data_IF_694692372647
#
_entry.id   IF_694692372647
#
_cell.length_a   1.000
_cell.length_b   1.000
_cell.length_c   1.000
_cell.angle_alpha   90.00
_cell.angle_beta   90.00
_cell.angle_gamma   90.00
#
_symmetry.space_group_name_H-M   'P 1'
#
loop_
_entity.id
_entity.type
_entity.pdbx_description
1 polymer ?
#
# COMPACT_ATOMS: atom_id res chain seq x y z
N UNK A 1 6.66 -3.43 21.78
CA UNK A 1 6.00 -4.17 20.15
C UNK A 1 7.50 -4.34 19.97
N UNK A 2 7.46 -5.39 18.49
CA UNK A 2 8.84 -6.36 17.97
C UNK A 2 8.98 -5.32 16.72
N UNK A 3 10.36 -4.94 16.69
CA UNK A 3 11.10 -3.64 15.72
C UNK A 3 10.76 -4.71 14.34
N UNK A 4 10.45 -3.99 13.34
CA UNK A 4 10.00 -4.65 11.94
C UNK A 4 11.71 -4.94 11.30
N UNK A 5 12.69 -3.75 11.68
CA UNK A 5 14.18 -4.38 11.50
C UNK A 5 14.57 -5.57 11.78
N UNK A 6 14.20 -6.18 13.09
CA UNK A 6 15.09 -7.49 13.93
C UNK A 6 13.97 -8.56 13.16
N UNK A 7 12.38 -8.38 12.80
CA UNK A 7 11.39 -9.75 12.30
C UNK A 7 11.70 -9.07 10.73
N UNK A 8 12.29 -8.27 10.26
CA UNK A 8 12.28 -8.41 8.78
C UNK A 8 13.62 -9.56 8.27
N UNK A 9 15.08 -9.10 9.04
CA UNK A 9 15.96 -10.17 9.24
C UNK A 9 15.57 -11.80 9.70
N UNK A 10 15.13 -11.93 10.63
CA UNK A 10 14.41 -12.94 11.00
C UNK A 10 13.47 -13.70 10.17
N UNK A 11 12.76 -13.22 9.56
CA UNK A 11 11.84 -13.60 8.65
C UNK A 11 12.14 -13.66 7.25
N UNK A 12 13.63 -12.99 6.67
CA UNK A 12 14.55 -12.54 5.94
C UNK A 12 13.01 -12.13 4.47
N UNK A 13 12.57 -11.03 4.64
CA UNK A 13 11.76 -10.44 4.64
C UNK A 13 12.50 -8.97 3.59
N UNK A 14 13.31 -9.21 4.25
CA UNK A 14 13.99 -7.40 3.36
C UNK A 14 15.69 -7.45 4.23
N UNK A 15 16.20 -7.01 3.22
CA UNK A 15 17.77 -6.39 3.51
C UNK A 15 18.32 -5.13 3.15
N UNK A 16 19.54 -5.07 3.53
CA UNK A 16 20.21 -3.63 2.87
C UNK A 16 21.36 -4.17 2.70
N UNK A 17 22.19 -3.57 1.53
CA UNK A 17 23.25 -3.87 1.09
C UNK A 17 24.22 -2.44 1.32
N UNK A 18 25.38 -2.33 1.85
CA UNK A 18 26.32 -1.16 1.80
C UNK A 18 27.11 -1.10 0.05
N UNK A 19 26.81 -2.18 -0.81
CA UNK A 19 26.69 -1.87 -2.23
C UNK A 19 25.63 -0.90 -2.97
N UNK A 20 24.74 -1.09 -2.36
CA UNK A 20 23.41 -0.49 -2.71
C UNK A 20 23.22 0.89 -2.53
N UNK A 21 23.03 0.86 -0.99
CA UNK A 21 23.52 2.28 -0.40
C UNK A 21 22.21 2.35 0.65
N UNK A 22 22.68 3.40 1.63
CA UNK A 22 21.43 3.77 2.86
C UNK A 22 20.31 3.92 2.27
N UNK A 23 19.09 3.60 3.17
CA UNK A 23 17.56 4.27 2.07
C UNK A 23 17.21 3.28 1.06
N UNK A 24 17.53 2.45 0.80
CA UNK A 24 17.72 1.20 -0.38
C UNK A 24 17.17 -0.36 -0.08
N UNK A 25 16.13 -0.38 0.26
CA UNK A 25 15.80 -1.79 0.75
C UNK A 25 15.69 -3.01 -0.27
N UNK A 26 16.65 -3.92 0.28
CA UNK A 26 16.43 -5.02 -1.22
C UNK A 26 15.09 -5.99 -0.73
N UNK A 27 14.05 -6.40 -1.21
CA UNK A 27 12.93 -6.94 -0.74
C UNK A 27 13.29 -8.53 -1.25
N UNK A 28 13.82 -9.36 -0.57
CA UNK A 28 13.84 -10.92 -0.50
C UNK A 28 12.49 -11.31 -0.84
N UNK A 29 12.33 -12.74 -1.59
CA UNK A 29 11.68 -13.36 -2.18
C UNK A 29 10.10 -13.37 -1.32
N UNK A 30 10.47 -13.70 0.61
CA UNK A 30 9.60 -13.34 0.94
C UNK A 30 8.39 -11.71 1.40
N UNK A 31 9.54 -11.31 1.20
CA UNK A 31 9.04 -9.95 1.99
C UNK A 31 8.75 -9.49 0.32
N UNK A 32 8.95 -9.99 -0.97
CA UNK A 32 8.15 -9.16 -2.70
C UNK A 32 7.07 -9.77 -2.55
N UNK A 33 6.77 -10.83 -2.18
CA UNK A 33 4.87 -11.79 -1.75
C UNK A 33 4.20 -10.88 -1.01
N UNK A 34 4.46 -10.41 -0.41
CA UNK A 34 3.83 -9.45 0.65
C UNK A 34 3.71 -8.09 -0.28
N UNK A 35 4.86 -7.82 -0.39
CA UNK A 35 4.43 -6.23 -1.13
C UNK A 35 3.62 -6.72 -2.42
N UNK A 36 3.64 -7.42 -3.09
CA UNK A 36 3.08 -7.73 -4.12
C UNK A 36 1.57 -8.06 -3.85
N UNK A 37 1.03 -8.85 -2.87
CA UNK A 37 -0.40 -8.34 -2.41
C UNK A 37 -0.57 -7.08 -2.23
N UNK A 38 -0.19 -6.00 -1.71
CA UNK A 38 -0.33 -4.83 -1.10
C UNK A 38 -0.53 -4.16 -2.23
N UNK A 39 0.38 -4.04 -3.22
CA UNK A 39 0.19 -3.73 -4.92
C UNK A 39 -1.02 -3.85 -5.66
N UNK A 40 -1.49 -5.39 -5.10
CA UNK A 40 -2.99 -5.71 -6.06
C UNK A 40 -3.93 -4.93 -5.36
N UNK A 41 -3.51 -5.18 -3.71
CA UNK A 41 -4.81 -4.24 -3.15
C UNK A 41 -5.31 -3.04 -3.43
N UNK A 42 -4.37 -1.97 -3.79
CA UNK A 42 -4.06 -0.68 -3.96
C UNK A 42 -4.74 -0.58 -5.52
N UNK A 43 -3.87 -1.44 -6.49
CA UNK A 43 -4.58 -1.64 -7.56
C UNK A 43 -5.97 -1.84 -8.21
N UNK A 44 -6.20 -2.91 -7.69
CA UNK A 44 -7.66 -3.32 -7.40
C UNK A 44 -8.91 -1.79 -6.87
N UNK A 45 -8.32 -1.14 -5.39
CA UNK A 45 -9.17 -0.49 -5.14
C UNK A 45 -9.07 1.06 -5.88
N UNK A 46 -8.04 1.11 -6.64
CA UNK A 46 -7.86 2.20 -7.72
C UNK A 46 -8.86 2.22 -8.63
N UNK A 47 -8.98 0.86 -9.68
CA UNK A 47 -9.65 0.59 -10.43
C UNK A 47 -11.50 0.19 -10.09
N UNK A 48 -11.20 -0.06 -8.79
CA UNK A 48 -12.80 -0.10 -8.04
C UNK A 48 -13.56 1.64 -8.11
N UNK A 49 -12.30 2.43 -7.46
CA UNK A 49 -12.77 3.90 -7.55
C UNK A 49 -13.02 4.70 -9.06
N UNK A 50 -12.74 3.92 -9.90
CA UNK A 50 -12.96 4.10 -11.02
C UNK A 50 -11.31 5.16 -11.85
N UNK A 51 -10.66 4.86 -10.77
CA UNK A 51 -8.93 5.55 -11.62
C UNK A 51 -8.78 4.14 -12.92
N UNK A 52 -7.87 5.04 -13.89
CA UNK A 52 -7.41 4.92 -15.05
C UNK A 52 -5.69 4.62 -14.66
N UNK A 53 -5.24 3.22 -14.54
CA UNK A 53 -3.81 2.81 -14.85
C UNK A 53 -3.09 3.85 -15.53
N UNK A 54 -1.79 4.65 -14.50
CA UNK A 54 -0.73 5.29 -15.58
C UNK A 54 0.60 4.65 -15.22
N UNK A 55 1.46 5.11 -16.37
CA UNK A 55 2.71 4.78 -15.79
C UNK A 55 3.74 5.93 -16.38
N UNK A 56 4.03 6.69 -15.97
CA UNK A 56 5.10 7.59 -16.19
C UNK A 56 6.66 7.46 -16.05
N UNK A 57 7.27 8.16 -16.35
CA UNK A 57 8.87 7.97 -16.23
C UNK A 57 9.25 8.41 -15.17
N UNK A 58 10.25 8.18 -14.75
CA UNK A 58 11.22 8.16 -13.08
C UNK A 58 11.81 9.59 -12.80
N UNK A 59 12.10 9.92 -14.33
CA UNK A 59 13.18 10.90 -14.45
C UNK A 59 12.45 12.10 -15.60
N UNK A 60 12.98 12.88 -15.08
CA UNK A 60 12.15 14.28 -15.97
C UNK A 60 13.44 15.24 -15.86
N UNK A 61 12.73 16.52 -17.27
CA UNK A 61 13.84 17.13 -16.65
C UNK A 61 13.44 18.58 -15.64
N UNK A 62 14.21 18.82 -15.31
CA UNK A 62 14.28 19.83 -13.89
C UNK A 62 13.21 20.98 -13.77
N UNK A 63 13.16 21.17 -15.19
CA UNK A 63 11.98 22.27 -15.37
C UNK A 63 10.83 22.45 -15.19
N UNK A 64 10.59 20.69 -15.28
CA UNK A 64 9.00 19.99 -14.94
C UNK A 64 8.83 20.60 -13.17
N UNK A 65 10.00 20.25 -12.24
CA UNK A 65 10.03 20.25 -10.96
C UNK A 65 10.00 22.26 -10.86
N UNK A 66 10.62 22.91 -11.43
CA UNK A 66 10.58 24.22 -11.37
C UNK A 66 9.18 24.86 -11.32
N UNK A 67 8.69 24.61 -12.18
CA UNK A 67 7.08 25.00 -13.09
C UNK A 67 5.90 24.21 -11.76
N UNK A 68 6.21 23.50 -11.13
CA UNK A 68 5.75 22.56 -10.04
C UNK A 68 5.60 23.59 -8.88
N UNK A 69 6.64 24.18 -8.68
CA UNK A 69 7.36 24.79 -7.12
C UNK A 69 7.94 23.50 -6.66
N UNK A 70 8.01 22.50 -7.11
CA UNK A 70 8.76 21.57 -6.09
C UNK A 70 10.44 21.94 -5.93
N UNK A 71 10.85 22.11 -7.06
CA UNK A 71 12.09 22.32 -6.87
C UNK A 71 12.66 23.63 -5.94
N UNK A 72 11.70 24.90 -5.84
CA UNK A 72 12.22 26.06 -4.74
C UNK A 72 11.76 25.53 -3.51
N UNK A 73 11.06 24.44 -3.56
CA UNK A 73 10.42 24.25 -1.83
C UNK A 73 10.85 22.96 -1.57
N UNK A 74 11.40 22.00 -2.11
CA UNK A 74 11.63 20.89 -1.85
C UNK A 74 13.35 20.05 -2.26
N UNK A 75 13.95 21.33 -3.09
CA UNK A 75 15.30 20.77 -3.49
C UNK A 75 16.19 20.21 -2.50
N UNK A 76 16.50 20.67 -1.20
CA UNK A 76 16.98 20.18 -0.38
C UNK A 76 17.16 18.34 -0.22
N UNK A 77 15.66 18.03 -0.58
CA UNK A 77 15.55 16.91 -0.18
C UNK A 77 15.14 15.92 -1.57
N UNK A 78 15.20 16.38 -2.45
CA UNK A 78 15.63 15.87 -4.23
C UNK A 78 17.22 15.38 -4.37
N UNK A 79 17.66 14.38 -4.49
CA UNK A 79 18.83 14.16 -5.36
C UNK A 79 19.22 15.12 -6.55
N UNK A 80 20.42 15.32 -6.45
CA UNK A 80 21.22 16.48 -7.32
C UNK A 80 20.94 15.88 -8.53
N UNK A 81 20.66 16.93 -9.79
CA UNK A 81 20.38 17.13 -11.21
C UNK A 81 21.65 15.48 -11.80
N UNK A 82 21.41 15.20 -13.02
CA UNK A 82 21.93 14.76 -14.06
C UNK A 82 21.93 15.18 -15.01
N UNK A 83 23.38 15.69 -15.83
CA UNK A 83 23.34 16.20 -17.02
C UNK A 83 23.22 15.26 -18.48
N UNK A 84 22.39 15.61 -18.99
CA UNK A 84 22.70 14.73 -20.14
C UNK A 84 22.46 15.99 -21.73
N UNK A 85 24.44 16.23 -21.93
CA UNK A 85 23.92 17.56 -22.81
C UNK A 85 24.10 18.99 -21.95
N UNK A 86 23.15 19.66 -22.79
CA UNK A 86 22.55 21.27 -21.76
C UNK A 86 21.76 20.84 -20.99
N UNK A 87 21.26 19.97 -21.27
CA UNK A 87 19.93 19.47 -20.18
C UNK A 87 20.03 18.83 -18.72
N UNK A 88 19.27 19.25 -18.14
CA UNK A 88 19.53 18.77 -16.68
C UNK A 88 17.82 17.80 -16.42
N UNK A 89 18.03 16.80 -15.88
CA UNK A 89 17.03 15.18 -15.74
C UNK A 89 17.87 15.44 -14.22
N UNK A 90 16.21 14.90 -13.54
CA UNK A 90 15.74 14.49 -11.88
C UNK A 90 14.87 13.46 -11.98
N UNK A 91 15.63 12.69 -10.55
CA UNK A 91 14.63 11.37 -10.03
C UNK A 91 13.24 12.12 -9.10
N UNK A 92 12.65 11.90 -9.91
CA UNK A 92 11.01 12.90 -9.56
C UNK A 92 10.86 12.52 -7.64
N UNK A 93 10.50 13.54 -7.39
CA UNK A 93 10.13 13.26 -5.40
C UNK A 93 9.00 12.98 -5.40
N UNK A 94 7.64 13.03 -6.24
CA UNK A 94 6.42 13.00 -6.49
C UNK A 94 5.81 13.26 -8.00
N UNK A 95 4.49 12.55 -8.27
CA UNK A 95 4.42 12.08 -9.43
C UNK A 95 3.40 13.22 -9.80
N UNK A 96 2.85 13.70 -9.22
CA UNK A 96 1.77 14.84 -9.28
C UNK A 96 1.72 15.76 -10.92
N UNK A 97 3.73 16.11 -10.79
CA UNK A 97 4.01 17.13 -11.78
C UNK A 97 3.54 16.09 -13.28
N UNK A 98 4.28 14.64 -13.16
CA UNK A 98 3.66 13.87 -14.58
C UNK A 98 2.42 13.04 -14.74
N UNK A 99 1.43 13.57 -13.70
CA UNK A 99 0.04 13.11 -13.40
C UNK A 99 -0.42 14.62 -14.30
N UNK A 100 -0.08 15.83 -14.16
CA UNK A 100 -0.73 16.88 -14.93
C UNK A 100 -0.35 16.72 -16.19
N UNK A 101 0.61 16.44 -17.09
CA UNK A 101 1.36 15.89 -18.30
C UNK A 101 0.24 15.19 -18.34
N UNK A 102 -0.15 14.07 -18.18
CA UNK A 102 -1.21 13.21 -18.42
C UNK A 102 -2.32 14.02 -18.42
N UNK A 103 -2.97 14.85 -17.83
CA UNK A 103 -4.50 15.13 -17.87
C UNK A 103 -4.20 16.49 -19.29
N UNK A 104 -2.87 17.03 -19.59
CA UNK A 104 -2.84 17.64 -20.76
C UNK A 104 -2.49 17.50 -22.20
N UNK A 105 -2.28 15.96 -21.96
CA UNK A 105 -2.07 14.88 -23.14
C UNK A 105 -2.89 15.36 -24.46
N UNK A 106 -4.39 15.64 -23.65
CA UNK A 106 -5.06 15.82 -24.74
C UNK A 106 -6.30 16.62 -24.03
N UNK A 107 -7.31 17.98 -25.06
CA UNK A 107 -8.30 18.42 -24.60
C UNK A 107 -8.95 17.24 -24.06
N UNK A 108 -9.87 18.54 -22.54
CA UNK A 108 -10.96 18.23 -21.92
C UNK A 108 -11.98 18.99 -22.20
N UNK A 109 -13.05 18.00 -21.78
CA UNK A 109 -14.82 18.55 -21.11
C UNK A 109 -14.51 18.38 -20.17
N UNK A 110 -15.91 18.95 -20.01
CA UNK A 110 -16.88 18.94 -18.40
C UNK A 110 -17.18 17.43 -18.26
N UNK A 111 -17.61 16.68 -19.63
CA UNK A 111 -17.91 15.56 -19.81
C UNK A 111 -16.79 14.34 -19.59
N UNK A 112 -15.65 14.67 -19.61
CA UNK A 112 -14.30 14.09 -19.07
C UNK A 112 -14.12 14.12 -17.15
N UNK A 113 -14.76 15.16 -16.56
CA UNK A 113 -14.77 14.97 -15.27
C UNK A 113 -15.55 14.06 -14.64
N UNK A 114 -15.35 14.27 -13.71
CA UNK A 114 -13.80 13.93 -13.17
C UNK A 114 -12.72 12.89 -14.02
N UNK A 115 -11.68 13.49 -14.04
CA UNK A 115 -10.28 12.52 -14.58
C UNK A 115 -9.82 11.90 -13.34
N UNK A 116 -9.75 10.69 -13.53
CA UNK A 116 -8.84 10.10 -12.20
C UNK A 116 -7.62 9.18 -12.85
N UNK A 117 -6.70 9.36 -12.67
CA UNK A 117 -5.56 8.50 -12.78
C UNK A 117 -4.83 7.70 -11.45
N UNK A 118 -4.38 6.77 -11.42
CA UNK A 118 -3.41 6.06 -10.29
C UNK A 118 -2.11 5.43 -10.97
N UNK A 119 -0.84 5.72 -10.45
CA UNK A 119 0.23 4.85 -10.26
C UNK A 119 0.54 4.24 -9.18
N UNK A 120 1.14 3.28 -9.42
CA UNK A 120 1.64 2.60 -8.27
C UNK A 120 3.55 3.09 -8.51
N UNK A 121 3.80 4.64 -8.05
CA UNK A 121 4.85 5.39 -8.61
C UNK A 121 6.31 4.83 -7.69
N UNK A 122 7.09 4.65 -8.24
CA UNK A 122 8.64 4.94 -7.36
C UNK A 122 8.88 6.36 -7.46
N UNK A 123 9.28 6.92 -6.06
CA UNK A 123 9.58 8.33 -6.05
C UNK A 123 11.11 8.61 -5.27
N UNK A 124 11.93 9.18 -5.47
CA UNK A 124 13.00 9.53 -4.88
C UNK A 124 13.40 10.51 -3.96
N UNK A 125 13.55 10.70 -2.86
CA UNK A 125 13.71 11.38 -1.88
C UNK A 125 15.41 11.25 -1.14
N UNK A 126 16.20 12.52 -1.28
CA UNK A 126 17.80 12.20 -1.36
C UNK A 126 17.95 11.92 0.47
N UNK A 127 16.65 12.08 1.00
CA UNK A 127 17.11 12.17 3.08
C UNK A 127 18.19 12.03 3.69
N UNK A 128 18.56 12.83 4.51
CA UNK A 128 20.15 12.55 5.55
C UNK A 128 20.16 11.05 5.95
N UNK A 129 21.03 10.81 5.62
CA UNK A 129 21.20 9.46 6.81
C UNK A 129 21.06 9.53 7.93
N UNK A 130 21.10 10.15 9.08
CA UNK A 130 20.69 9.95 10.20
C UNK A 130 19.11 9.90 10.29
N UNK A 131 18.17 10.23 9.44
CA UNK A 131 16.63 10.37 9.23
C UNK A 131 16.28 8.86 9.28
N UNK A 132 17.03 7.94 8.40
CA UNK A 132 16.52 6.78 7.41
C UNK A 132 16.54 5.89 8.80
N UNK A 133 15.63 4.86 8.49
CA UNK A 133 14.40 4.14 9.30
C UNK A 133 14.09 2.65 8.82
N UNK A 134 14.81 1.65 8.30
CA UNK A 134 14.42 0.28 7.47
C UNK A 134 13.19 0.67 6.42
N UNK A 135 12.65 -0.02 6.56
CA UNK A 135 11.33 0.56 5.59
C UNK A 135 10.27 1.46 6.32
N UNK A 136 10.38 2.45 7.39
CA UNK A 136 9.51 3.87 7.61
C UNK A 136 10.36 4.95 6.56
N UNK A 137 11.20 4.91 6.57
CA UNK A 137 11.99 5.73 6.17
C UNK A 137 13.15 5.65 4.94
N UNK A 138 13.19 5.93 4.13
CA UNK A 138 13.73 5.20 3.15
C UNK A 138 13.86 6.62 1.73
N UNK A 139 15.09 6.45 1.01
CA UNK A 139 15.46 7.35 -0.19
C UNK A 139 14.62 6.61 -1.92
N UNK A 140 14.12 5.54 -1.82
CA UNK A 140 13.21 4.90 -2.63
C UNK A 140 11.87 4.61 -2.38
N UNK A 141 10.90 5.34 -2.52
CA UNK A 141 9.21 5.06 -2.12
C UNK A 141 9.07 4.79 -3.17
N UNK A 142 7.91 3.48 -2.74
CA UNK A 142 6.96 2.81 -3.97
C UNK A 142 5.53 3.14 -3.30
N UNK A 143 5.25 4.09 -3.57
CA UNK A 143 3.93 4.92 -3.12
C UNK A 143 2.39 4.60 -4.01
N UNK A 144 1.37 4.03 -3.43
CA UNK A 144 0.43 4.02 -3.96
C UNK A 144 -0.57 5.42 -4.17
N UNK A 145 -0.17 6.07 -5.60
CA UNK A 145 -0.13 7.66 -6.01
C UNK A 145 -1.43 7.73 -6.46
N UNK A 146 -2.54 8.58 -6.49
CA UNK A 146 -3.59 8.72 -7.61
C UNK A 146 -3.77 10.57 -7.68
N UNK A 147 -4.26 10.73 -8.85
CA UNK A 147 -5.21 11.92 -8.85
C UNK A 147 -5.85 12.11 -9.64
N UNK A 148 -7.31 13.06 -8.84
CA UNK A 148 -8.08 13.41 -9.34
C UNK A 148 -8.13 14.68 -10.06
N UNK A 149 -8.63 14.70 -11.23
CA UNK A 149 -9.13 16.47 -11.97
C UNK A 149 -10.40 16.29 -12.28
N UNK A 150 -11.14 17.36 -11.31
CA UNK A 150 -11.96 17.88 -10.76
C UNK A 150 -12.81 19.02 -11.42
N UNK A 151 -13.98 19.40 -11.54
CA UNK A 151 -14.41 20.33 -11.37
C UNK A 151 -14.93 20.95 -9.60
N UNK A 152 -14.72 22.19 -9.93
CA UNK A 152 -15.27 22.89 -7.83
C UNK A 152 -16.18 21.99 -7.55
N UNK A 153 -17.17 21.92 -8.34
CA UNK A 153 -18.11 21.38 -7.70
C UNK A 153 -18.30 20.11 -6.97
N UNK A 154 -17.67 19.76 -7.85
CA UNK A 154 -16.80 17.59 -7.62
C UNK A 154 -16.14 17.47 -6.56
N UNK A 155 -15.39 18.34 -6.10
CA UNK A 155 -14.49 18.46 -4.99
C UNK A 155 -14.72 17.63 -4.08
N UNK A 156 -15.91 18.04 -3.53
CA UNK A 156 -16.69 17.08 -1.81
C UNK A 156 -16.64 15.73 -2.15
N UNK A 157 -17.54 15.44 -3.38
CA UNK A 157 -17.93 13.94 -3.70
C UNK A 157 -16.74 13.24 -3.89
N UNK A 158 -15.42 13.93 -4.92
CA UNK A 158 -14.56 13.15 -4.59
C UNK A 158 -13.23 13.12 -3.20
N UNK A 159 -13.43 14.11 -2.78
CA UNK A 159 -12.83 13.43 -1.47
C UNK A 159 -13.30 12.79 -0.50
N UNK A 160 -14.67 12.71 -0.36
CA UNK A 160 -15.17 11.47 0.43
C UNK A 160 -15.22 9.99 -0.27
N UNK A 161 -15.47 9.86 -1.60
CA UNK A 161 -15.05 9.01 -2.60
C UNK A 161 -13.56 8.18 -1.73
N UNK A 162 -12.40 9.14 -1.76
CA UNK A 162 -11.15 8.77 -1.55
C UNK A 162 -11.10 8.13 0.46
N UNK A 163 -11.59 8.96 0.54
CA UNK A 163 -11.97 8.41 2.47
C UNK A 163 -12.58 7.75 2.48
N UNK A 164 -13.95 6.69 1.79
CA UNK A 164 -14.50 5.24 1.59
C UNK A 164 -13.70 4.56 1.19
N UNK A 165 -12.45 4.83 0.11
CA UNK A 165 -11.25 4.11 -0.43
C UNK A 165 -10.28 3.84 0.80
N UNK A 166 -10.18 4.49 1.39
CA UNK A 166 -9.34 4.12 3.23
C UNK A 166 -9.55 3.59 3.83
N UNK A 167 -11.03 3.69 4.56
CA UNK A 167 -12.17 3.29 5.23
C UNK A 167 -12.20 1.49 4.45
N UNK A 168 -12.37 1.31 3.80
CA UNK A 168 -12.30 -0.14 2.70
C UNK A 168 -11.09 -1.05 3.24
N UNK A 169 -10.12 -0.47 2.58
CA UNK A 169 -8.70 -0.83 2.49
C UNK A 169 -8.42 -1.25 4.07
N UNK A 170 -8.53 -0.12 4.81
CA UNK A 170 -8.29 -0.56 6.70
C UNK A 170 -8.85 -1.76 6.94
N UNK A 171 -10.12 -1.24 6.41
CA UNK A 171 -11.08 -2.73 7.01
C UNK A 171 -10.26 -4.02 6.29
N UNK A 172 -10.03 -4.39 5.49
CA UNK A 172 -9.53 -5.51 4.65
C UNK A 172 -7.68 -5.65 5.58
N UNK A 173 -7.14 -4.43 6.10
CA UNK A 173 -5.84 -4.59 6.74
C UNK A 173 -6.49 -4.81 8.70
N UNK A 174 -7.13 -4.90 8.70
CA UNK A 174 -7.53 -4.44 10.20
C UNK A 174 -7.22 -3.76 10.79
N UNK A 175 -6.94 -1.95 10.02
CA UNK A 175 -6.78 -0.87 10.66
C UNK A 175 -7.57 0.21 10.87
N UNK A 176 -7.71 0.63 12.01
CA UNK A 176 -8.41 1.37 12.74
C UNK A 176 -8.14 3.16 12.07
N UNK A 177 -8.92 3.51 11.04
CA UNK A 177 -8.46 5.27 10.76
C UNK A 177 -8.53 5.81 11.20
N UNK A 178 -7.47 7.03 11.80
CA UNK A 178 -7.56 8.10 12.58
C UNK A 178 -7.52 9.42 11.87
N UNK A 179 -8.04 10.49 11.17
CA UNK A 179 -8.60 11.33 10.36
C UNK A 179 -8.03 12.64 11.13
N UNK A 180 -6.96 13.29 10.20
CA UNK A 180 -6.77 15.00 10.57
C UNK A 180 -6.51 15.83 9.52
N UNK A 181 -7.60 16.92 9.80
CA UNK A 181 -7.50 17.71 9.13
C UNK A 181 -6.54 18.86 9.09
N UNK A 182 -5.42 19.03 8.11
CA UNK A 182 -3.84 19.53 8.60
C UNK A 182 -4.38 20.47 7.66
N UNK A 183 -4.33 21.81 8.16
CA UNK A 183 -4.94 23.17 8.46
C UNK A 183 -3.28 24.17 8.01
N UNK A 184 -3.46 25.43 7.16
CA UNK A 184 -2.57 26.28 7.56
C UNK A 184 -2.46 27.00 8.36
N UNK A 185 -0.49 27.32 8.78
CA UNK A 185 -0.58 28.24 9.96
C UNK A 185 -0.80 29.57 9.21
N UNK A 186 -0.55 30.70 10.16
CA UNK A 186 -1.06 32.25 9.91
C UNK A 186 0.08 32.76 9.11
N UNK A 187 1.43 32.00 9.66
CA UNK A 187 2.85 32.53 8.82
C UNK A 187 3.10 32.50 7.51
N UNK A 188 2.54 32.33 6.68
CA UNK A 188 2.59 32.84 5.50
C UNK A 188 3.66 32.05 4.62
N UNK A 189 4.04 30.44 4.97
CA UNK A 189 4.86 29.89 3.91
C UNK A 189 3.97 29.28 2.95
N UNK A 190 2.58 29.23 2.29
CA UNK A 190 1.99 28.69 1.54
C UNK A 190 1.80 29.58 0.61
N UNK A 191 1.31 28.58 -0.84
CA UNK A 191 0.90 29.21 -1.84
C UNK A 191 -0.46 29.13 -2.25
N UNK A 192 -0.94 30.45 -2.97
CA UNK A 192 -2.42 30.36 -3.40
C UNK A 192 -2.33 31.65 -2.65
N UNK A 193 -3.71 31.82 -2.39
CA UNK A 193 -4.59 33.15 -1.75
C UNK A 193 -5.65 32.62 -1.13
N UNK A 194 -6.05 33.49 0.27
CA UNK A 194 -6.76 33.31 1.14
C UNK A 194 -7.67 32.61 0.83
N UNK A 195 -9.01 33.02 -0.14
CA UNK A 195 -9.81 32.68 -0.68
C UNK A 195 -9.89 30.76 -1.03
N UNK A 196 -8.83 30.85 -2.44
CA UNK A 196 -8.65 29.22 -2.09
C UNK A 196 -8.60 28.37 -0.82
N UNK A 197 -7.50 29.06 0.02
CA UNK A 197 -7.49 27.96 1.27
C UNK A 197 -8.46 27.93 2.14
N UNK A 198 -10.11 29.14 2.38
CA UNK A 198 -10.43 28.89 3.07
C UNK A 198 -11.84 27.96 2.26
N UNK A 199 -11.92 27.86 1.19
CA UNK A 199 -12.37 27.16 0.24
C UNK A 199 -12.27 25.72 0.45
N UNK A 200 -10.93 25.53 0.26
CA UNK A 200 -10.00 24.02 0.16
C UNK A 200 -10.20 23.61 1.49
N UNK A 201 -9.90 24.29 2.68
CA UNK A 201 -10.37 23.56 4.13
C UNK A 201 -12.06 23.43 4.54
N UNK A 202 -13.11 24.10 4.00
CA UNK A 202 -14.36 23.93 4.09
C UNK A 202 -14.16 22.60 3.68
N UNK A 203 -14.17 22.65 2.32
CA UNK A 203 -14.71 21.21 0.82
C UNK A 203 -14.06 19.82 1.72
N UNK A 204 -12.92 20.62 2.54
CA UNK A 204 -12.09 19.08 3.32
C UNK A 204 -13.23 18.54 4.59
N UNK A 205 -13.68 19.69 5.48
CA UNK A 205 -14.47 19.42 6.76
C UNK A 205 -15.84 19.34 6.01
N UNK A 206 -16.10 19.86 5.12
CA UNK A 206 -17.36 18.78 4.71
C UNK A 206 -17.28 17.42 4.22
N UNK A 207 -16.42 17.35 3.48
CA UNK A 207 -16.24 15.95 3.16
C UNK A 207 -16.06 14.86 3.97
N UNK A 208 -15.35 15.21 5.28
CA UNK A 208 -15.20 14.92 6.67
C UNK A 208 -17.08 13.69 7.31
N UNK A 209 -17.64 15.02 6.84
CA UNK A 209 -18.71 14.72 7.68
C UNK A 209 -19.13 14.02 8.72
N UNK A 210 -19.95 13.38 9.27
CA UNK A 210 -19.99 12.65 10.56
C UNK A 210 -18.73 12.00 10.99
N UNK A 211 -17.43 11.89 10.39
CA UNK A 211 -16.00 10.99 10.78
C UNK A 211 -15.73 11.98 11.79
N UNK A 212 -15.13 10.93 13.04
CA UNK A 212 -14.24 11.83 14.39
C UNK A 212 -12.89 12.24 13.76
N UNK A 213 -12.36 13.41 13.99
CA UNK A 213 -11.28 14.66 13.58
C UNK A 213 -10.75 15.24 14.20
N UNK A 214 -9.57 15.57 14.26
CA UNK A 214 -8.28 16.00 14.73
C UNK A 214 -8.04 16.99 14.05
N UNK A 215 -7.62 18.77 13.82
CA UNK A 215 -7.33 19.62 13.64
C UNK A 215 -5.72 19.58 13.80
N UNK A 216 -4.55 20.00 12.83
CA UNK A 216 -3.13 20.05 12.95
C UNK A 216 -3.19 21.13 11.97
N UNK A 217 -2.82 21.98 12.93
CA UNK A 217 -2.35 23.94 12.79
C UNK A 217 -1.28 23.95 11.68
N UNK A 218 -0.56 24.69 10.93
CA UNK A 218 0.66 24.25 10.14
C UNK A 218 1.06 22.92 9.65
N UNK A 219 0.33 22.46 9.31
CA UNK A 219 0.69 20.48 9.00
C UNK A 219 0.16 20.18 7.39
N UNK A 220 -0.40 21.53 6.83
CA UNK A 220 -0.88 21.54 5.91
C UNK A 220 0.52 21.20 4.52
N UNK A 221 0.10 21.09 3.56
CA UNK A 221 0.85 21.22 2.25
C UNK A 221 1.40 22.55 2.07
N UNK A 222 2.43 22.87 0.96
CA UNK A 222 2.90 23.70 0.64
C UNK A 222 1.59 24.35 -0.15
N UNK A 223 0.90 23.82 -1.23
CA UNK A 223 0.21 23.91 -2.18
C UNK A 223 -1.41 23.94 -1.81
N UNK A 224 -1.83 23.06 -0.26
CA UNK A 224 -3.03 22.95 0.05
C UNK A 224 -2.99 22.48 0.95
N UNK A 225 -4.50 22.27 1.87
CA UNK A 225 -4.86 21.49 3.17
C UNK A 225 -4.85 20.08 2.64
N UNK A 226 -4.97 19.63 3.69
CA UNK A 226 -4.58 17.84 3.61
C UNK A 226 -5.66 17.51 4.47
N UNK A 227 -6.34 16.28 4.50
CA UNK A 227 -6.47 14.80 5.38
C UNK A 227 -5.28 13.92 5.43
N UNK A 228 -4.68 14.14 6.53
CA UNK A 228 -4.15 12.75 6.77
C UNK A 228 -4.56 11.60 7.72
N UNK A 229 -4.36 10.67 7.37
CA UNK A 229 -5.18 8.98 8.38
C UNK A 229 -3.56 8.49 8.81
N UNK A 230 -3.98 8.70 10.15
CA UNK A 230 -3.11 7.56 10.64
C UNK A 230 -3.07 6.46 11.59
N UNK A 231 -2.58 5.28 12.21
CA UNK A 231 -3.11 4.47 12.71
C UNK A 231 -3.08 4.05 14.43
N UNK A 232 -3.94 3.80 15.23
CA UNK A 232 -3.41 4.23 16.58
C UNK A 232 -2.32 3.41 16.71
N UNK A 233 -1.64 3.95 17.78
CA UNK A 233 0.07 3.51 17.96
C UNK A 233 0.67 3.20 17.37
N UNK A 234 0.85 3.92 16.02
CA UNK A 234 1.49 4.67 14.25
C UNK A 234 1.83 6.13 14.75
N UNK A 235 2.63 6.71 14.76
CA UNK A 235 2.91 8.37 14.59
C UNK A 235 3.05 8.21 13.16
N UNK A 236 3.53 7.94 12.05
CA UNK A 236 3.28 8.32 10.80
C UNK A 236 2.23 8.03 10.04
N UNK A 237 2.06 9.48 9.17
CA UNK A 237 0.67 9.63 8.27
C UNK A 237 0.78 8.26 7.13
N UNK A 238 -0.12 7.37 7.12
CA UNK A 238 -0.22 6.19 6.31
C UNK A 238 -1.31 6.75 5.41
N UNK A 239 -2.13 7.75 5.16
CA UNK A 239 -2.76 7.72 4.17
C UNK A 239 -3.22 9.18 3.54
N UNK A 240 -3.28 10.06 2.65
CA UNK A 240 -3.53 11.22 2.66
C UNK A 240 -4.43 11.33 1.44
N UNK A 241 -4.73 12.61 1.57
CA UNK A 241 -6.17 13.11 0.77
C UNK A 241 -5.88 14.46 0.35
N UNK A 242 -5.83 15.63 -0.45
CA UNK A 242 -5.22 16.93 -0.35
C UNK A 242 -5.82 17.26 -1.58
N UNK A 243 -6.07 18.53 -1.73
CA UNK A 243 -6.94 19.76 -2.81
C UNK A 243 -5.58 20.72 -3.00
N UNK A 244 -5.66 20.64 -4.23
CA UNK A 244 -4.82 21.32 -5.03
C UNK A 244 -5.30 22.66 -6.18
N UNK A 245 -4.86 23.59 -5.66
CA UNK A 245 -5.41 24.62 -6.89
C UNK A 245 -4.27 25.45 -7.64
N UNK A 246 -3.45 24.87 -6.78
CA UNK A 246 -1.35 25.79 -7.74
C UNK A 246 -1.31 24.90 -8.46
N UNK A 247 -0.95 23.50 -8.69
CA UNK A 247 -0.52 22.67 -9.64
C UNK A 247 -1.35 23.11 -11.34
N UNK A 248 -2.56 22.85 -10.84
CA UNK A 248 -3.63 23.34 -12.38
C UNK A 248 -3.39 24.97 -12.85
N UNK A 249 -3.03 25.43 -11.99
CA UNK A 249 -2.90 27.08 -12.62
C UNK A 249 -1.27 27.34 -12.54
N UNK A 250 -0.31 26.65 -12.03
CA UNK A 250 1.02 26.91 -12.76
C UNK A 250 1.30 25.69 -13.36
N UNK A 251 0.41 24.45 -14.25
CA UNK A 251 0.31 23.48 -15.59
C UNK A 251 -0.43 24.75 -16.59
N UNK A 252 -1.44 25.38 -16.25
CA UNK A 252 -2.00 26.01 -17.21
C UNK A 252 -2.98 25.06 -17.60
N UNK A 253 -3.36 24.21 -16.80
CA UNK A 253 -4.51 22.86 -17.06
C UNK A 253 -6.16 23.96 -16.99
N UNK A 254 -6.52 23.22 -18.42
CA UNK A 254 -8.36 23.91 -18.42
C UNK A 254 -8.94 22.84 -19.24
N UNK A 255 -10.01 22.66 -19.06
CA UNK A 255 -11.43 22.20 -19.48
C UNK A 255 -12.44 22.52 -19.77
N UNK A 256 -12.73 22.47 -21.29
CA UNK A 256 -14.21 23.51 -21.86
C UNK A 256 -15.14 22.55 -20.85
N UNK A 257 -15.98 23.97 -20.69
CA UNK A 257 -17.14 23.56 -19.53
C UNK A 257 -18.74 23.37 -20.61
N UNK A 258 -19.73 23.25 -19.67
CA UNK A 258 -21.07 23.34 -20.40
C UNK A 258 -21.08 24.40 -21.38
N UNK A 259 -21.02 26.12 -20.50
CA UNK A 259 -20.59 27.18 -21.08
C UNK A 259 -20.42 27.21 -22.26
N UNK A 260 -19.44 26.13 -22.62
CA UNK A 260 -18.62 26.17 -23.69
C UNK A 260 -17.44 27.39 -23.54
N UNK A 261 -17.03 27.85 -22.37
CA UNK A 261 -16.12 28.68 -22.04
C UNK A 261 -14.73 27.31 -21.28
N UNK A 262 -13.90 28.27 -21.38
CA UNK A 262 -12.17 27.86 -20.54
C UNK A 262 -12.14 27.59 -19.42
N UNK A 263 -12.31 26.57 -18.46
CA UNK A 263 -12.05 26.77 -16.97
C UNK A 263 -10.94 25.89 -16.40
N UNK A 264 -10.26 26.40 -15.08
CA UNK A 264 -9.42 25.51 -14.35
C UNK A 264 -10.07 24.44 -13.58
N UNK A 265 -9.47 23.16 -13.78
CA UNK A 265 -9.49 22.19 -13.13
C UNK A 265 -9.00 22.21 -11.29
N UNK A 266 -10.07 21.43 -10.62
CA UNK A 266 -9.35 21.58 -9.11
C UNK A 266 -8.52 19.95 -9.34
N UNK A 267 -7.24 19.68 -8.80
CA UNK A 267 -6.23 18.65 -8.28
C UNK A 267 -6.64 18.05 -6.98
N UNK A 268 -6.82 17.00 -7.05
CA UNK A 268 -7.08 16.24 -5.72
C UNK A 268 -5.66 15.04 -5.30
N UNK A 269 -5.03 15.31 -4.78
CA UNK A 269 -3.71 14.21 -4.16
C UNK A 269 -4.55 12.68 -3.25
N UNK A 270 -4.51 11.91 -3.23
CA UNK A 270 -4.61 10.12 -3.03
C UNK A 270 -3.97 9.91 -3.15
N UNK A 271 -3.86 9.05 -1.25
CA UNK A 271 -2.38 7.79 -1.39
C UNK A 271 -3.33 7.00 -0.41
N UNK A 272 -4.37 6.09 -0.41
CA UNK A 272 -5.03 5.08 0.32
C UNK A 272 -4.61 3.73 1.08
N UNK A 273 -3.37 3.14 0.29
CA UNK A 273 -2.31 2.67 0.91
C UNK A 273 -1.10 3.36 1.21
N UNK A 274 -0.21 4.46 0.53
CA UNK A 274 0.53 5.41 1.02
C UNK A 274 1.54 4.14 0.39
N UNK A 275 3.06 4.65 1.08
CA UNK A 275 4.32 4.03 1.17
C UNK A 275 4.32 2.49 1.44
N UNK A 276 4.15 1.70 0.21
CA UNK A 276 4.20 0.06 0.24
C UNK A 276 5.66 -0.37 1.86
N UNK A 277 6.41 0.74 1.63
CA UNK A 277 7.68 0.16 2.32
C UNK A 277 7.33 0.37 4.17
N UNK A 278 6.49 1.35 4.62
CA UNK A 278 5.78 2.12 5.33
C UNK A 278 4.86 1.30 5.68
N UNK A 279 4.01 0.72 4.93
CA UNK A 279 2.90 0.28 5.57
C UNK A 279 3.02 -1.80 5.49
N UNK A 280 4.24 -2.17 5.05
CA UNK A 280 4.61 -3.87 5.30
C UNK A 280 5.89 -3.27 6.64
N UNK A 281 6.53 -2.17 7.04
CA UNK A 281 6.82 -2.49 8.63
C UNK A 281 6.03 -2.13 9.45
N UNK A 282 5.00 -1.55 9.05
CA UNK A 282 3.70 -1.33 10.75
C UNK A 282 3.26 -2.76 9.87
N UNK A 283 2.55 -3.18 9.28
CA UNK A 283 1.96 -4.69 9.30
C UNK A 283 2.79 -5.46 10.15
N UNK A 284 4.44 -5.67 9.66
CA UNK A 284 5.35 -6.63 10.47
C UNK A 284 5.08 -6.44 11.88
N UNK A 285 5.03 -4.90 12.23
CA UNK A 285 5.39 -4.88 13.69
C UNK A 285 4.15 -5.41 14.47
N UNK A 286 2.70 -4.71 14.06
CA UNK A 286 1.49 -5.32 14.21
C UNK A 286 1.13 -6.98 14.52
N UNK A 287 1.39 -7.49 13.29
CA UNK A 287 1.17 -8.75 13.20
C UNK A 287 2.22 -10.15 14.12
N UNK A 288 3.65 -8.93 14.24
CA UNK A 288 4.71 -9.35 14.99
C UNK A 288 5.55 -10.48 14.04
N UNK A 289 5.54 -10.50 12.44
CA UNK A 289 5.60 -10.90 11.81
C UNK A 289 4.69 -12.19 11.51
N UNK A 290 3.49 -12.56 11.98
CA UNK A 290 2.61 -13.38 11.32
C UNK A 290 1.59 -12.69 10.53
N UNK A 291 1.77 -12.74 9.27
CA UNK A 291 1.10 -12.18 8.43
C UNK A 291 -0.51 -12.84 8.39
N UNK A 292 -1.53 -12.03 8.01
CA UNK A 292 -2.83 -12.65 7.31
C UNK A 292 -2.88 -13.26 6.69
N UNK A 293 -3.45 -14.66 6.61
CA UNK A 293 -3.70 -15.61 5.66
C UNK A 293 -3.17 -15.08 4.10
N UNK A 294 -3.94 -14.63 3.60
CA UNK A 294 -3.94 -13.85 2.34
C UNK A 294 -2.54 -13.36 1.97
N UNK A 295 -1.33 -13.01 2.81
CA UNK A 295 -0.69 -12.06 3.05
C UNK A 295 0.43 -12.81 3.36
N UNK A 296 0.42 -13.92 4.00
CA UNK A 296 1.56 -14.94 4.19
C UNK A 296 2.35 -14.86 2.84
N UNK A 297 3.94 -15.38 3.19
CA UNK A 297 4.28 -15.94 2.10
C UNK A 297 4.16 -17.12 1.52
N UNK A 298 4.57 -18.14 2.57
CA UNK A 298 4.12 -19.24 2.55
C UNK A 298 2.77 -19.25 3.15
N UNK A 299 1.38 -19.95 2.90
CA UNK A 299 0.30 -19.99 3.23
C UNK A 299 0.41 -21.42 4.39
N UNK A 300 0.60 -22.11 3.10
CA UNK A 300 0.66 -23.99 4.15
C UNK A 300 1.91 -24.40 3.61
N UNK A 301 2.52 -24.73 5.28
CA UNK A 301 3.23 -25.63 5.48
C UNK A 301 2.59 -27.09 5.28
N UNK A 302 3.24 -27.95 4.35
CA UNK A 302 2.97 -29.46 4.45
C UNK A 302 3.88 -30.35 4.86
N UNK A 303 3.45 -31.19 5.90
CA UNK A 303 4.87 -31.75 6.37
C UNK A 303 3.99 -33.37 6.60
N UNK A 304 5.16 -34.43 6.01
CA UNK A 304 5.07 -35.55 6.13
C UNK A 304 5.42 -36.15 7.35
N UNK A 305 4.84 -36.85 7.70
CA UNK A 305 5.42 -37.72 9.05
C UNK A 305 6.69 -38.28 8.48
N UNK A 306 6.40 -39.50 7.86
CA UNK A 306 7.44 -40.01 7.17
C UNK A 306 7.67 -40.11 5.37
N UNK A 307 8.88 -40.55 4.90
CA UNK A 307 9.27 -40.67 3.60
C UNK A 307 8.04 -41.78 2.90
N UNK A 308 7.23 -42.28 3.64
CA UNK A 308 6.12 -43.12 2.89
C UNK A 308 4.97 -42.37 2.95
N UNK A 309 5.01 -40.76 3.38
CA UNK A 309 3.78 -39.82 3.18
C UNK A 309 4.35 -38.78 1.89
N UNK A 310 5.67 -38.66 1.61
CA UNK A 310 5.96 -37.58 0.80
C UNK A 310 4.76 -37.63 -0.70
N UNK A 311 4.56 -38.32 -0.98
CA UNK A 311 3.52 -38.47 -2.26
C UNK A 311 2.50 -38.05 -2.00
N UNK A 312 1.81 -38.38 -1.15
CA UNK A 312 0.11 -37.47 -0.64
C UNK A 312 0.56 -35.79 -0.09
N UNK A 313 1.86 -35.65 0.60
CA UNK A 313 2.17 -34.68 0.56
C UNK A 313 2.20 -33.55 -0.28
N UNK A 314 2.93 -34.25 -1.78
CA UNK A 314 3.19 -33.50 -2.56
C UNK A 314 1.86 -33.21 -3.35
N UNK A 315 1.18 -34.70 -3.78
CA UNK A 315 -0.30 -34.41 -4.33
C UNK A 315 -0.72 -33.43 -3.27
N UNK A 316 -1.08 -33.22 -2.23
CA UNK A 316 -1.56 -32.32 -1.36
C UNK A 316 -1.17 -30.90 -1.69
N UNK A 317 0.22 -30.44 -1.93
CA UNK A 317 0.88 -29.25 -2.28
C UNK A 317 0.54 -28.49 -3.64
N UNK A 318 0.32 -30.13 -5.05
CA UNK A 318 0.18 -29.44 -6.07
C UNK A 318 -1.49 -29.40 -6.18
N UNK A 319 -2.40 -29.71 -5.35
CA UNK A 319 -3.91 -29.03 -5.29
C UNK A 319 -3.90 -27.62 -4.75
N UNK A 320 -2.94 -27.73 -4.24
CA UNK A 320 -3.25 -26.23 -3.53
C UNK A 320 -2.86 -24.95 -4.18
N UNK A 321 -1.39 -25.39 -4.93
CA UNK A 321 -0.95 -24.63 -5.54
C UNK A 321 -1.52 -24.19 -7.26
N UNK A 322 -2.84 -25.48 -7.00
CA UNK A 322 -3.48 -25.39 -8.36
C UNK A 322 -4.76 -24.22 -8.03
N UNK A 323 -4.58 -24.12 -6.96
CA UNK A 323 -5.55 -23.24 -6.54
C UNK A 323 -5.13 -21.69 -6.35
N UNK A 324 -4.30 -21.46 -6.72
CA UNK A 324 -3.15 -20.38 -6.44
C UNK A 324 -2.75 -20.33 -4.81
N UNK A 325 -3.11 -21.15 -4.26
CA UNK A 325 -2.60 -21.29 -2.72
C UNK A 325 -0.97 -21.42 -2.69
N UNK A 326 -0.13 -20.42 -2.00
CA UNK A 326 1.56 -20.33 -1.49
C UNK A 326 2.05 -21.85 -0.64
N UNK A 327 1.59 -22.98 -0.95
CA UNK A 327 2.14 -24.35 -0.20
C UNK A 327 3.53 -24.91 -0.55
N UNK A 328 3.76 -25.71 0.37
CA UNK A 328 5.41 -26.12 0.30
C UNK A 328 5.34 -27.10 0.81
N UNK A 329 5.78 -28.20 0.29
CA UNK A 329 6.30 -30.11 1.48
C UNK A 329 7.42 -29.40 2.43
N UNK A 330 7.62 -29.38 3.26
CA UNK A 330 8.80 -29.66 4.30
C UNK A 330 9.39 -30.77 4.78
N UNK A 331 10.29 -31.71 3.64
CA UNK A 331 10.64 -32.75 4.26
C UNK A 331 12.47 -32.85 4.72
N UNK A 332 13.04 -31.72 4.93
CA UNK A 332 14.41 -31.93 5.28
C UNK A 332 14.30 -32.33 6.83
N UNK A 333 14.86 -32.71 7.38
CA UNK A 333 15.16 -33.58 9.16
C UNK A 333 13.97 -33.98 10.04
N UNK A 334 13.95 -34.17 10.76
CA UNK A 334 12.93 -34.85 11.84
C UNK A 334 11.53 -34.23 11.23
N UNK A 335 10.56 -34.95 11.84
CA UNK A 335 9.28 -33.89 11.94
C UNK A 335 9.01 -32.96 12.73
N UNK A 336 9.90 -33.00 13.74
CA UNK A 336 10.29 -31.67 15.41
C UNK A 336 10.68 -30.40 14.75
N UNK A 337 11.53 -31.01 14.17
CA UNK A 337 12.17 -29.89 13.57
C UNK A 337 11.91 -29.59 12.05
N UNK A 338 10.88 -30.01 10.75
CA UNK A 338 9.95 -29.34 10.22
C UNK A 338 8.73 -28.27 10.75
N UNK A 339 8.30 -29.09 11.94
CA UNK A 339 6.62 -28.27 12.49
C UNK A 339 7.58 -26.81 13.12
N UNK A 340 8.90 -26.62 13.48
CA UNK A 340 9.76 -25.82 14.36
C UNK A 340 10.00 -24.79 13.16
N UNK A 341 9.96 -25.10 12.14
CA UNK A 341 10.83 -24.73 10.64
C UNK A 341 9.86 -23.76 10.08
N UNK A 342 8.35 -24.23 10.38
CA UNK A 342 6.61 -23.73 10.13
C UNK A 342 6.61 -22.78 10.76
N UNK A 343 6.82 -23.65 12.45
CA UNK A 343 6.27 -21.85 13.32
C UNK A 343 7.52 -20.55 12.86
N UNK A 344 8.63 -21.11 12.99
CA UNK A 344 9.68 -20.08 13.11
C UNK A 344 9.42 -18.60 11.58
N UNK A 345 9.10 -19.43 10.38
CA UNK A 345 8.68 -19.07 8.98
C UNK A 345 7.24 -18.29 9.55
N UNK A 346 6.61 -18.51 10.43
CA UNK A 346 5.18 -18.10 10.77
C UNK A 346 4.40 -18.44 9.70
N UNK A 347 3.86 -19.78 8.95
CA UNK A 347 3.47 -20.27 8.60
C UNK A 347 1.58 -19.98 9.28
N UNK A 348 0.95 -19.67 8.15
CA UNK A 348 -0.56 -19.59 8.64
C UNK A 348 -1.09 -21.00 8.47
N UNK A 349 -1.16 -22.23 8.36
CA UNK A 349 -1.49 -22.95 8.12
C UNK A 349 -0.50 -24.04 8.51
N UNK A 350 -0.12 -25.60 9.19
CA UNK A 350 0.59 -26.00 9.51
C UNK A 350 -0.27 -27.74 9.39
N UNK A 351 -0.09 -28.21 7.88
CA UNK A 351 -0.61 -29.64 7.48
C UNK A 351 0.05 -30.91 7.87
N UNK A 352 -0.18 -31.77 8.29
CA UNK A 352 0.82 -32.84 9.33
C UNK A 352 -0.27 -34.08 8.28
N UNK A 353 0.74 -34.84 7.31
CA UNK A 353 0.11 -36.56 7.25
C UNK A 353 1.03 -37.59 7.41
N UNK A 354 0.24 -38.26 8.00
CA UNK A 354 1.22 -39.89 8.38
C UNK A 354 0.20 -40.79 7.94
N UNK A 355 -0.05 -41.98 8.25
CA UNK A 355 -0.87 -42.93 8.00
C UNK A 355 -2.61 -43.01 7.59
N UNK A 356 -2.57 -42.51 9.56
CA UNK A 356 -4.31 -42.22 9.22
C UNK A 356 -4.70 -41.12 8.41
N UNK A 357 -4.45 -40.17 8.04
CA UNK A 357 -4.49 -39.11 7.18
C UNK A 357 -4.50 -39.08 5.45
N UNK A 358 -3.60 -39.56 5.05
CA UNK A 358 -3.18 -40.84 4.08
C UNK A 358 -4.29 -41.33 3.85
N UNK A 359 -4.68 -42.75 4.16
CA UNK A 359 -5.70 -43.34 4.36
C UNK A 359 -7.09 -43.56 4.39
N UNK A 360 -6.86 -42.18 4.83
CA UNK A 360 -8.43 -41.18 5.31
C UNK A 360 -8.71 -39.99 4.38
N UNK A 361 -7.98 -40.08 3.39
CA UNK A 361 -7.58 -37.99 2.60
C UNK A 361 -7.67 -37.97 3.50
N UNK A 362 -7.78 -37.14 4.54
CA UNK A 362 -7.97 -36.00 5.58
C UNK A 362 -5.84 -34.83 5.56
N UNK A 363 -6.42 -34.61 6.47
CA UNK A 363 -5.06 -33.67 6.72
C UNK A 363 -5.48 -33.43 8.61
N UNK A 364 -3.95 -33.55 8.93
CA UNK A 364 -4.19 -32.65 10.71
C UNK A 364 -3.64 -31.51 10.35
N UNK A 365 -4.20 -30.35 10.58
CA UNK A 365 -4.17 -28.69 10.52
C UNK A 365 -3.82 -28.22 11.53
N UNK A 366 -2.87 -27.43 12.17
CA UNK A 366 -2.64 -26.53 12.99
C UNK A 366 -2.67 -25.36 12.84
N UNK A 367 -3.62 -24.64 13.55
CA UNK A 367 -3.55 -23.17 13.32
C UNK A 367 -2.60 -22.29 13.96
N UNK A 368 -2.03 -21.70 13.79
CA UNK A 368 -0.80 -21.40 14.90
C UNK A 368 -1.30 -19.97 15.40
N UNK A 369 -2.04 -19.04 14.94
CA UNK A 369 -2.49 -17.77 15.13
C UNK A 369 -4.03 -18.04 16.04
N UNK A 370 -4.35 -19.35 15.72
CA UNK A 370 -5.14 -19.15 16.85
C UNK A 370 -5.18 -20.04 17.85
N UNK A 371 -3.87 -20.93 18.12
CA UNK A 371 -3.62 -22.24 19.06
C UNK A 371 -4.48 -23.06 19.54
N UNK A 372 -4.80 -23.88 18.09
CA UNK A 372 -6.38 -24.25 17.57
C UNK A 372 -5.02 -25.74 16.69
N UNK A 373 -5.89 -26.88 16.76
CA UNK A 373 -5.51 -27.64 15.66
C UNK A 373 -7.35 -28.30 15.50
N UNK A 374 -6.89 -29.01 13.86
CA UNK A 374 -8.37 -29.88 13.26
C UNK A 374 -7.74 -30.99 12.37
N UNK A 375 -8.48 -31.72 12.29
CA UNK A 375 -8.35 -32.82 11.66
C UNK A 375 -9.61 -32.92 10.36
N UNK A 376 -9.26 -32.22 9.26
CA UNK A 376 -10.16 -32.20 8.23
C UNK A 376 -9.93 -33.02 7.02
N UNK A 377 -11.23 -33.25 6.38
CA UNK A 377 -10.76 -33.97 4.98
C UNK A 377 -10.16 -32.61 4.06
N UNK A 378 -8.84 -33.51 3.07
CA UNK A 378 -8.20 -32.58 2.13
C UNK A 378 -8.82 -31.70 1.30
N UNK A 379 -10.47 -31.95 0.54
CA UNK A 379 -11.17 -30.96 0.00
C UNK A 379 -11.76 -29.84 0.76
N UNK A 380 -12.15 -30.19 1.81
CA UNK A 380 -12.42 -29.42 2.81
C UNK A 380 -11.86 -28.70 3.05
N UNK A 381 -10.42 -28.47 3.67
CA UNK A 381 -8.89 -28.04 3.77
C UNK A 381 -8.82 -26.54 2.44
N UNK A 382 -8.58 -27.43 1.61
CA UNK A 382 -8.16 -26.52 0.62
C UNK A 382 -9.15 -25.66 0.03
N UNK A 383 -10.66 -25.69 0.64
CA UNK A 383 -11.39 -25.09 0.05
C UNK A 383 -11.78 -23.71 1.58
N UNK A 384 -11.19 -24.42 2.83
CA UNK A 384 -11.52 -23.16 4.02
C UNK A 384 -10.25 -22.27 3.33
N UNK A 385 -8.84 -22.49 3.10
CA UNK A 385 -7.88 -21.74 2.95
C UNK A 385 -8.15 -21.05 1.91
N UNK A 386 -8.81 -21.42 0.69
CA UNK A 386 -9.22 -20.42 -0.82
C UNK A 386 -9.57 -19.92 -0.46
N UNK A 387 -11.19 -20.04 0.75
CA UNK A 387 -11.85 -19.23 0.82
C UNK A 387 -11.23 -18.04 1.86
N UNK A 388 -10.29 -18.41 3.00
CA UNK A 388 -9.68 -17.39 4.02
C UNK A 388 -8.69 -16.44 2.60
N UNK A 389 -8.44 -16.74 1.79
CA UNK A 389 -7.14 -15.61 1.15
C UNK A 389 -8.24 -14.70 -0.14
N UNK A 390 -9.40 -15.17 -0.53
CA UNK A 390 -10.50 -14.69 -1.39
C UNK A 390 -11.12 -13.92 -0.85
N UNK A 391 -11.44 -14.04 0.52
CA UNK A 391 -12.26 -12.83 1.69
C UNK A 391 -10.82 -11.76 2.28
N UNK A 392 -9.98 -12.01 1.95
CA UNK A 392 -8.84 -11.60 2.71
C UNK A 392 -9.12 -11.48 4.16
N UNK A 393 -9.53 -12.97 4.87
CA UNK A 393 -9.66 -13.34 6.24
C UNK A 393 -8.51 -12.95 7.11
N UNK A 394 -8.59 -11.56 8.21
CA UNK A 394 -7.60 -11.51 9.21
C UNK A 394 -6.49 -12.51 9.90
N UNK A 395 -7.55 -13.69 10.27
CA UNK A 395 -6.90 -14.56 10.58
C UNK A 395 -7.66 -16.07 10.12
N UNK A 396 -6.76 -17.13 10.25
CA UNK A 396 -7.45 -18.77 9.78
C UNK A 396 -9.26 -18.33 10.72
N UNK A 397 -9.91 -18.87 9.35
CA UNK A 397 -12.14 -19.31 9.40
C UNK A 397 -11.28 -20.29 10.08
N UNK A 398 -11.51 -21.64 11.60
CA UNK A 398 -12.22 -22.47 11.66
C UNK A 398 -13.47 -23.19 11.10
N UNK A 399 -13.20 -23.89 10.25
CA UNK A 399 -14.30 -24.35 9.48
C UNK A 399 -15.16 -25.40 10.42
N UNK A 400 -16.56 -24.88 10.64
CA UNK A 400 -17.31 -25.25 11.18
C UNK A 400 -17.35 -26.84 11.17
N UNK A 401 -17.03 -27.71 12.10
CA UNK A 401 -17.01 -29.33 12.37
C UNK A 401 -18.48 -29.79 12.91
N UNK A 402 -19.40 -29.78 12.18
CA UNK A 402 -20.17 -30.56 12.85
C UNK A 402 -19.99 -31.57 13.56
N UNK A 403 -19.97 -32.24 14.65
CA UNK A 403 -19.52 -32.73 15.84
C UNK A 403 -20.77 -34.06 15.18
N UNK A 404 -20.95 -35.09 14.63
CA UNK A 404 -21.61 -36.31 14.20
C UNK A 404 -21.23 -36.74 15.33
#
# INVERSE_FOLDING_TARGET
>A
MSDHHQLGRELNLFDTSPAIGAGLPLWLPDGAVIRAELEKLAAEESARSGCFGVYTPVLSKRSLFEKSGHWDKFSADMFPPMRIGEEEFVLRPANCPHHTQVFAARGRSFRDLPFRVSELGSMFRSELSGVLGGLTRVRQISLDDAHVFCSPDQVRDEVRRALESVEKCYAVLGLEPLFRLSVRSRDGSYLGNQVEWNTAERQLRDALGDREFTVGDGEAAFYGPKIDVQVPGHRDTVSTVQIDFNQPERFGLEYTGSDGAKHRPVMIHRGVLGSMERLTAMLIERHSGRMPPWLAPRQVAVIPVGDTHSLAARALVGRLQGESIRAEVLEEGSLGARIRSARLHRDSYIAVIGDRERDSSSVSVSYPALNSKAVLDENLFVTAVRHDISTRALVPVLPFIENH
#
